data_IF_081411513576
#
_entry.id   IF_081411513576
#
_cell.length_a   1.000
_cell.length_b   1.000
_cell.length_c   1.000
_cell.angle_alpha   90.00
_cell.angle_beta   90.00
_cell.angle_gamma   90.00
#
_symmetry.space_group_name_H-M   'P 1'
#
loop_
_entity.id
_entity.type
_entity.pdbx_description
1 polymer ?
#
# COMPACT_ATOMS: atom_id res chain seq x y z
N UNK A 1 7.81 19.60 4.07
CA UNK A 1 6.53 19.30 4.59
C UNK A 1 6.13 18.85 2.93
N UNK A 2 5.10 18.06 3.19
CA UNK A 2 4.26 17.75 2.11
C UNK A 2 3.37 16.31 1.65
N UNK A 3 2.26 15.95 1.43
CA UNK A 3 1.51 14.75 1.50
C UNK A 3 2.65 13.69 0.48
N UNK A 4 2.68 12.91 1.81
CA UNK A 4 3.61 11.75 1.78
C UNK A 4 2.90 10.49 1.69
N UNK A 5 2.52 9.83 0.96
CA UNK A 5 1.73 8.38 1.02
C UNK A 5 1.80 6.92 0.87
N UNK A 6 1.89 6.01 1.87
CA UNK A 6 2.83 5.05 2.03
C UNK A 6 1.41 3.82 2.00
N UNK A 7 2.10 2.91 1.18
CA UNK A 7 1.11 1.33 0.62
C UNK A 7 2.15 0.77 1.49
N UNK A 8 1.38 -0.02 2.61
CA UNK A 8 2.37 -1.24 3.46
C UNK A 8 1.57 -2.71 2.67
N UNK A 9 2.56 -3.86 2.91
CA UNK A 9 2.06 -4.96 2.81
C UNK A 9 2.40 -5.66 4.26
N UNK A 10 1.33 -6.10 5.21
CA UNK A 10 1.95 -6.86 6.58
C UNK A 10 2.12 -8.52 6.46
N UNK A 11 2.83 -9.05 6.67
CA UNK A 11 2.65 -10.33 6.96
C UNK A 11 2.54 -10.89 8.47
N UNK A 12 1.56 -11.64 8.71
CA UNK A 12 1.91 -11.85 10.06
C UNK A 12 2.31 -13.05 10.30
N UNK A 13 3.71 -13.68 11.30
CA UNK A 13 4.03 -14.38 11.35
C UNK A 13 4.56 -14.97 12.89
N UNK A 14 3.42 -14.38 13.89
CA UNK A 14 4.00 -14.54 15.33
C UNK A 14 3.50 -16.09 15.61
N UNK A 15 4.18 -16.71 15.95
CA UNK A 15 3.89 -17.99 16.79
C UNK A 15 3.08 -18.29 18.03
N UNK A 16 2.14 -18.82 18.41
CA UNK A 16 1.28 -18.63 19.51
C UNK A 16 1.46 -19.74 20.27
N UNK A 17 1.78 -19.85 21.11
CA UNK A 17 1.58 -21.12 21.56
C UNK A 17 1.37 -22.35 21.90
N UNK A 18 -0.64 -21.92 21.64
CA UNK A 18 -1.89 -22.74 21.69
C UNK A 18 -1.65 -22.88 20.14
N UNK A 19 -0.78 -22.48 19.25
CA UNK A 19 -1.19 -23.10 17.96
C UNK A 19 0.00 -23.78 17.70
N UNK A 20 -0.12 -25.27 16.88
CA UNK A 20 0.87 -26.05 16.52
C UNK A 20 1.02 -25.72 15.52
N UNK A 21 1.12 -25.06 14.17
CA UNK A 21 0.99 -24.67 13.19
C UNK A 21 2.24 -23.48 13.80
N UNK A 22 3.14 -23.95 13.26
CA UNK A 22 4.78 -22.74 13.49
C UNK A 22 5.67 -22.08 12.79
N UNK A 23 5.65 -21.23 12.00
CA UNK A 23 6.37 -20.57 11.32
C UNK A 23 7.94 -20.29 11.95
N UNK A 24 8.28 -20.27 10.81
CA UNK A 24 9.91 -20.34 11.37
C UNK A 24 10.31 -19.05 10.30
N UNK A 25 11.07 -18.02 11.12
CA UNK A 25 11.58 -16.84 10.57
C UNK A 25 13.40 -16.76 10.65
N UNK A 26 13.31 -16.43 9.66
CA UNK A 26 15.22 -16.40 9.53
C UNK A 26 15.45 -14.62 9.19
N UNK A 27 16.17 -14.01 9.80
CA UNK A 27 16.82 -12.87 9.34
C UNK A 27 17.94 -12.55 9.14
N UNK A 28 18.43 -11.61 8.36
CA UNK A 28 19.98 -10.81 8.32
C UNK A 28 20.26 -9.82 7.96
N UNK A 29 20.86 -9.47 8.68
CA UNK A 29 20.96 -7.76 7.82
C UNK A 29 22.67 -8.03 7.44
N UNK A 30 22.95 -7.20 6.42
CA UNK A 30 24.10 -7.35 5.68
C UNK A 30 24.83 -8.83 5.65
N UNK A 31 24.04 -9.70 5.52
CA UNK A 31 24.50 -10.98 5.25
C UNK A 31 24.89 -12.01 6.68
N UNK A 32 24.19 -10.91 7.66
CA UNK A 32 24.83 -11.87 8.97
C UNK A 32 23.99 -11.78 9.95
N UNK A 33 23.60 -12.95 10.42
CA UNK A 33 22.45 -13.27 11.78
C UNK A 33 22.99 -12.13 12.47
N UNK A 34 21.75 -11.27 13.41
CA UNK A 34 21.82 -9.85 14.30
C UNK A 34 21.45 -11.12 15.85
N UNK A 35 22.70 -10.84 16.83
CA UNK A 35 22.41 -11.59 18.08
C UNK A 35 21.35 -10.89 18.70
N UNK A 36 20.79 -9.47 18.76
CA UNK A 36 19.72 -8.62 19.28
C UNK A 36 18.66 -8.85 19.01
N UNK A 37 18.67 -9.31 17.15
CA UNK A 37 17.38 -9.93 17.03
C UNK A 37 16.75 -11.09 17.67
N UNK A 38 15.97 -11.35 18.38
CA UNK A 38 15.10 -13.04 18.69
C UNK A 38 14.28 -13.19 17.54
N UNK A 39 14.58 -14.17 16.55
CA UNK A 39 13.85 -14.43 15.18
C UNK A 39 12.23 -14.66 16.27
N UNK A 40 12.13 -15.32 17.21
CA UNK A 40 10.54 -16.15 18.01
C UNK A 40 9.66 -14.93 18.25
N UNK A 41 10.38 -13.52 18.72
CA UNK A 41 9.72 -12.22 18.59
C UNK A 41 9.35 -11.73 17.68
N UNK A 42 9.40 -11.93 16.49
CA UNK A 42 9.16 -11.64 15.40
C UNK A 42 7.33 -11.61 15.37
N UNK A 43 6.56 -10.67 14.62
CA UNK A 43 5.14 -11.25 14.65
C UNK A 43 5.02 -10.84 13.51
N UNK A 44 5.45 -9.46 12.74
CA UNK A 44 4.94 -9.28 11.14
C UNK A 44 6.35 -8.80 10.62
N UNK A 45 5.85 -8.87 9.41
CA UNK A 45 6.85 -8.76 8.30
C UNK A 45 6.52 -7.38 7.59
N UNK A 46 7.38 -6.27 7.89
CA UNK A 46 6.49 -4.74 6.48
C UNK A 46 7.13 -4.42 5.04
N UNK A 47 6.40 -4.82 4.23
CA UNK A 47 7.15 -4.12 2.99
C UNK A 47 6.18 -3.13 2.78
N UNK A 48 7.42 -2.01 2.74
CA UNK A 48 6.82 -0.87 1.86
C UNK A 48 6.48 -1.23 0.03
N UNK A 49 5.19 -0.95 0.13
CA UNK A 49 4.56 -1.81 -1.66
C UNK A 49 4.64 -0.45 -2.43
N UNK A 50 4.66 0.81 -2.29
CA UNK A 50 4.49 1.49 -2.75
C UNK A 50 4.24 2.89 -2.08
N UNK A 51 5.21 4.20 -2.32
CA UNK A 51 5.38 5.30 -2.01
C UNK A 51 4.53 6.48 -3.18
N UNK A 52 3.87 7.20 -2.63
CA UNK A 52 3.89 8.72 -3.21
C UNK A 52 3.66 9.86 -3.00
N UNK A 53 4.52 10.79 -3.31
CA UNK A 53 4.21 12.11 -2.80
C UNK A 53 3.56 13.14 -3.69
N UNK A 54 2.91 14.11 -2.81
CA UNK A 54 1.80 15.27 -3.29
C UNK A 54 0.44 14.23 -5.18
N UNK A 55 0.16 12.86 -4.54
CA UNK A 55 -0.17 12.49 -5.61
C UNK A 55 -2.10 12.45 -5.17
N UNK A 56 -2.38 13.69 -4.73
CA UNK A 56 -3.75 13.98 -4.25
C UNK A 56 -4.87 13.34 -4.32
N UNK A 57 -4.72 13.10 -5.83
CA UNK A 57 -6.26 12.46 -6.51
C UNK A 57 -5.83 10.89 -5.75
N UNK A 58 -4.75 10.18 -6.02
CA UNK A 58 -4.46 8.82 -5.10
C UNK A 58 -5.49 8.82 -3.63
N UNK A 59 -4.61 9.92 -3.05
CA UNK A 59 -4.66 9.92 -1.77
C UNK A 59 -6.39 10.17 -1.68
N UNK A 60 -7.06 11.25 -2.29
CA UNK A 60 -8.48 11.44 -2.17
C UNK A 60 -9.05 9.64 -2.24
N UNK A 61 -9.04 9.23 -3.48
CA UNK A 61 -9.32 8.01 -3.85
C UNK A 61 -9.64 6.79 -1.85
N UNK A 62 -7.78 6.68 -1.84
CA UNK A 62 -7.88 6.28 -0.58
C UNK A 62 -8.71 6.84 0.78
N UNK A 63 -8.97 8.25 0.83
CA UNK A 63 -10.04 9.02 1.90
C UNK A 63 -11.03 8.06 1.59
N UNK A 64 -11.47 8.62 0.35
CA UNK A 64 -13.39 7.98 0.14
C UNK A 64 -13.41 6.76 0.37
N UNK A 65 -12.72 5.64 -0.11
CA UNK A 65 -12.86 4.36 0.08
C UNK A 65 -12.18 3.43 1.08
N UNK A 66 -11.22 3.69 2.03
CA UNK A 66 -10.62 3.03 2.76
C UNK A 66 -10.77 3.94 4.69
N UNK A 67 -10.84 5.18 4.54
CA UNK A 67 -10.67 5.80 5.57
C UNK A 67 -12.12 6.73 5.84
N UNK A 68 -13.22 6.45 5.72
CA UNK A 68 -14.39 6.48 5.55
C UNK A 68 -14.69 8.41 5.18
N UNK A 69 -14.03 8.65 4.11
CA UNK A 69 -14.19 10.44 4.33
C UNK A 69 -13.55 11.22 4.83
N UNK A 70 -13.06 10.41 6.26
CA UNK A 70 -12.13 11.52 6.84
C UNK A 70 -10.55 11.53 6.81
N UNK A 71 -10.03 12.59 6.58
CA UNK A 71 -8.59 12.47 6.64
C UNK A 71 -7.27 13.26 7.78
N UNK A 72 -7.24 12.46 8.80
CA UNK A 72 -6.92 12.42 9.61
C UNK A 72 -5.05 12.26 10.31
N UNK A 73 -4.60 11.81 8.90
CA UNK A 73 -3.18 11.06 8.61
C UNK A 73 -3.24 9.42 9.45
N UNK A 74 -4.53 8.89 9.71
CA UNK A 74 -4.78 7.64 10.26
C UNK A 74 -4.83 6.32 9.21
N UNK A 75 -4.15 5.54 9.84
CA UNK A 75 -3.77 4.47 8.78
C UNK A 75 -5.17 3.25 8.45
N UNK A 76 -5.22 2.72 7.85
CA UNK A 76 -6.50 1.95 7.19
C UNK A 76 -6.31 1.00 6.55
N UNK A 77 -6.91 0.27 6.63
CA UNK A 77 -6.56 -1.39 5.63
C UNK A 77 -7.20 -1.40 4.81
N UNK A 78 -6.26 -1.49 3.58
CA UNK A 78 -6.78 -1.92 2.83
C UNK A 78 -7.61 -3.63 1.93
N UNK A 79 -8.48 -3.56 0.83
CA UNK A 79 -8.67 -4.94 0.56
C UNK A 79 -7.96 -5.16 -1.22
N UNK A 80 -7.82 -6.35 -0.95
CA UNK A 80 -7.17 -6.77 -1.89
C UNK A 80 -8.39 -6.13 -3.19
N UNK A 81 -9.78 -6.05 -3.05
CA UNK A 81 -10.32 -5.91 -4.25
C UNK A 81 -10.68 -4.58 -4.37
N UNK A 82 -9.99 -3.52 -3.42
CA UNK A 82 -10.08 -2.50 -2.91
C UNK A 82 -8.63 -1.89 -3.93
N UNK A 83 -7.66 -2.74 -3.82
CA UNK A 83 -6.31 -2.41 -4.94
C UNK A 83 -6.80 -3.15 -5.92
N UNK A 84 -7.70 -3.84 -6.28
CA UNK A 84 -7.83 -3.91 -8.00
C UNK A 84 -9.00 -3.07 -8.56
N UNK A 85 -9.82 -2.42 -7.44
CA UNK A 85 -10.57 -1.04 -8.35
C UNK A 85 -9.57 -0.01 -8.46
N UNK A 86 -8.71 0.37 -7.65
CA UNK A 86 -8.09 1.46 -7.51
C UNK A 86 -7.19 1.04 -8.77
N UNK A 87 -6.31 -0.17 -9.24
CA UNK A 87 -5.81 -0.02 -10.44
C UNK A 87 -6.53 -0.13 -11.32
N UNK A 88 -7.82 -0.47 -11.99
CA UNK A 88 -8.23 -0.72 -12.48
C UNK A 88 -8.59 1.03 -13.23
N UNK A 89 -9.21 1.83 -12.11
CA UNK A 89 -9.60 3.35 -12.16
C UNK A 89 -8.49 3.67 -12.63
N UNK A 90 -7.23 3.61 -11.85
CA UNK A 90 -5.88 4.43 -12.71
C UNK A 90 -5.39 3.93 -14.50
N UNK A 91 -5.80 2.82 -14.48
CA UNK A 91 -5.79 2.50 -16.01
C UNK A 91 -6.45 3.17 -16.53
N UNK A 92 -7.71 3.08 -16.50
CA UNK A 92 -8.94 3.84 -17.43
C UNK A 92 -9.12 5.27 -17.32
N UNK A 93 -8.48 5.75 -16.33
CA UNK A 93 -7.72 7.43 -16.44
C UNK A 93 -6.69 7.42 -17.69
N UNK A 94 -5.89 6.70 -17.43
CA UNK A 94 -5.15 6.91 -18.80
C UNK A 94 -5.33 6.54 -19.97
N UNK A 95 -5.83 5.49 -20.24
CA UNK A 95 -6.65 4.93 -21.35
C UNK A 95 -7.43 5.21 -22.13
N UNK A 96 -8.12 6.32 -21.27
CA UNK A 96 -9.61 7.37 -21.83
C UNK A 96 -8.87 8.51 -21.67
N UNK A 97 -8.14 8.87 -21.38
CA UNK A 97 -7.55 10.25 -20.75
C UNK A 97 -8.89 11.50 -20.00
N UNK A 98 -9.22 10.76 -19.26
CA UNK A 98 -10.45 11.20 -18.81
C UNK A 98 -9.95 11.49 -17.38
N UNK A 99 -9.90 12.53 -16.75
CA UNK A 99 -9.53 12.61 -15.40
C UNK A 99 -10.36 13.29 -14.30
N UNK A 100 -11.50 13.30 -14.97
CA UNK A 100 -12.97 13.46 -14.13
C UNK A 100 -13.58 12.33 -13.45
N UNK A 101 -12.86 10.98 -13.70
CA UNK A 101 -12.60 9.56 -12.95
C UNK A 101 -11.94 9.79 -11.66
N UNK A 102 -10.97 10.49 -11.73
CA UNK A 102 -10.34 10.84 -10.20
C UNK A 102 -9.76 11.77 -9.78
N UNK A 103 -10.66 12.56 -9.50
CA UNK A 103 -10.32 14.34 -8.96
C UNK A 103 -9.46 14.80 -8.30
N UNK A 104 -8.75 15.43 -8.27
CA UNK A 104 -7.52 16.13 -7.66
C UNK A 104 -8.39 16.99 -6.65
N UNK A 105 -7.64 16.99 -5.60
CA UNK A 105 -8.47 17.43 -4.51
C UNK A 105 -7.21 18.65 -3.76
N UNK A 106 -7.92 19.81 -3.47
CA UNK A 106 -6.94 20.80 -2.68
C UNK A 106 -6.82 20.16 -1.70
N UNK A 107 -5.51 20.89 -1.20
CA UNK A 107 -4.94 20.68 0.42
C UNK A 107 -3.77 21.56 0.39
N UNK A 108 -3.36 22.14 1.98
CA UNK A 108 -1.81 23.13 1.91
C UNK A 108 -0.71 22.45 1.45
N UNK A 109 -0.51 21.30 1.50
CA UNK A 109 0.43 20.13 1.44
C UNK A 109 0.31 19.65 0.06
N UNK A 110 -0.86 19.43 -0.46
CA UNK A 110 -1.17 18.67 -1.38
C UNK A 110 -0.37 18.31 -2.95
N UNK A 111 0.09 19.57 -3.03
CA UNK A 111 0.64 19.62 -4.80
C UNK A 111 -0.23 20.39 -5.47
N UNK A 112 -0.19 20.40 -6.59
CA UNK A 112 -0.70 21.05 -7.80
C UNK A 112 -2.23 20.03 -8.15
N UNK A 113 -3.20 20.91 -8.26
CA UNK A 113 -4.46 20.16 -8.78
C UNK A 113 -5.01 20.00 -10.37
N UNK A 114 -3.90 20.21 -10.84
CA UNK A 114 -3.68 19.88 -12.28
C UNK A 114 -3.50 18.94 -12.76
N UNK A 115 -4.41 18.82 -13.94
CA UNK A 115 -4.22 17.33 -14.47
C UNK A 115 -3.30 17.06 -15.40
N UNK A 116 -2.21 17.65 -15.35
CA UNK A 116 -0.61 17.77 -15.80
C UNK A 116 0.00 15.89 -15.86
N UNK A 117 0.83 16.21 -16.53
CA UNK A 117 1.75 14.86 -17.10
C UNK A 117 2.05 14.06 -15.44
N UNK A 118 2.43 14.49 -14.79
CA UNK A 118 2.65 14.11 -13.40
C UNK A 118 1.33 13.38 -12.59
N UNK A 119 0.25 13.89 -12.85
CA UNK A 119 -1.13 13.21 -12.55
C UNK A 119 -1.29 11.71 -13.21
N UNK A 120 -1.25 12.01 -14.73
CA UNK A 120 -0.87 10.57 -15.53
C UNK A 120 0.11 9.59 -14.80
N UNK A 121 1.32 9.83 -14.72
CA UNK A 121 2.53 9.26 -14.51
C UNK A 121 2.21 8.19 -12.78
N UNK A 122 1.63 9.22 -12.51
CA UNK A 122 1.10 8.12 -11.05
C UNK A 122 -0.26 7.46 -11.25
N UNK A 123 -0.89 7.67 -12.02
CA UNK A 123 -1.75 6.95 -12.16
C UNK A 123 -1.18 5.20 -12.87
N UNK A 124 -0.37 5.84 -13.90
CA UNK A 124 0.44 4.93 -14.48
C UNK A 124 1.31 4.18 -13.72
N UNK A 125 2.19 4.69 -12.77
CA UNK A 125 2.49 3.83 -12.33
C UNK A 125 2.20 3.05 -10.79
N UNK A 126 1.05 3.69 -10.46
CA UNK A 126 0.15 2.96 -9.26
C UNK A 126 -0.39 1.28 -9.98
N UNK A 127 -1.05 1.50 -11.08
CA UNK A 127 -1.70 0.65 -12.07
C UNK A 127 -0.68 -0.48 -12.01
N UNK A 128 0.91 -0.11 -12.33
CA UNK A 128 1.89 -1.23 -12.29
C UNK A 128 2.14 -1.85 -11.11
N UNK A 129 2.41 -1.00 -10.22
CA UNK A 129 2.79 -2.04 -8.73
C UNK A 129 1.87 -2.20 -8.32
N UNK A 130 0.55 -2.05 -8.48
CA UNK A 130 -0.40 -2.79 -7.64
C UNK A 130 -0.67 -4.08 -8.71
N UNK A 131 -0.69 -4.02 -10.33
CA UNK A 131 -0.81 -5.71 -10.96
C UNK A 131 0.35 -6.47 -10.55
N UNK A 132 2.05 -5.68 -10.70
CA UNK A 132 2.74 -6.92 -9.96
C UNK A 132 2.29 -7.05 -8.73
N UNK A 133 2.17 -6.56 -7.27
CA UNK A 133 1.49 -6.67 -6.38
C UNK A 133 0.77 -8.30 -6.40
N UNK A 134 -0.76 -8.26 -7.33
CA UNK A 134 -1.54 -8.95 -7.69
C UNK A 134 -1.23 -10.35 -8.36
N UNK A 135 -0.10 -9.98 -8.86
CA UNK A 135 0.52 -11.58 -9.59
C UNK A 135 1.53 -11.94 -8.51
N UNK A 136 2.50 -11.17 -7.47
CA UNK A 136 2.69 -11.43 -6.38
C UNK A 136 1.90 -12.47 -5.65
N UNK A 137 0.99 -11.92 -5.32
CA UNK A 137 -0.31 -12.43 -4.35
C UNK A 137 -0.27 -14.12 -4.60
N UNK A 138 -0.97 -13.89 -6.15
CA UNK A 138 -1.45 -14.77 -6.57
C UNK A 138 -0.56 -16.36 -6.63
N UNK A 139 0.52 -15.76 -6.28
CA UNK A 139 2.06 -17.24 -6.39
C UNK A 139 2.40 -17.67 -4.46
N UNK A 140 1.45 -16.92 -3.78
CA UNK A 140 1.63 -17.13 -2.31
C UNK A 140 0.99 -18.53 -2.02
N UNK A 141 2.06 -19.29 -1.42
CA UNK A 141 1.57 -20.35 -0.37
C UNK A 141 0.43 -19.92 0.26
N UNK A 142 -0.75 -20.87 0.04
CA UNK A 142 -2.18 -20.99 0.57
C UNK A 142 -1.59 -21.68 1.84
N UNK A 143 -1.14 -21.70 2.76
CA UNK A 143 -1.14 -22.48 4.04
C UNK A 143 -0.55 -21.04 4.77
N UNK A 144 0.21 -20.22 4.03
CA UNK A 144 0.74 -18.52 4.95
C UNK A 144 -0.49 -17.77 5.88
N UNK A 145 -0.39 -17.77 6.42
CA UNK A 145 -1.51 -16.15 6.68
C UNK A 145 -1.22 -15.33 5.70
N UNK A 146 -2.32 -14.75 5.34
CA UNK A 146 -2.86 -13.74 4.77
C UNK A 146 -1.98 -12.38 4.62
N UNK A 147 -1.56 -11.84 3.87
CA UNK A 147 -0.88 -10.57 4.59
C UNK A 147 -1.82 -9.75 4.33
N UNK A 148 -2.05 -8.70 5.06
CA UNK A 148 -2.76 -7.03 5.50
C UNK A 148 -2.29 -6.15 4.77
N UNK A 149 -2.84 -5.41 3.80
CA UNK A 149 -2.30 -4.11 3.33
C UNK A 149 -3.12 -3.01 4.31
N UNK A 150 -2.03 -2.04 3.93
CA UNK A 150 -2.42 -0.88 4.95
C UNK A 150 -2.00 0.57 4.12
N UNK A 151 -2.68 1.78 4.18
CA UNK A 151 -2.62 2.62 3.49
C UNK A 151 -2.74 3.81 5.05
N UNK A 152 -1.40 4.64 4.96
CA UNK A 152 -1.50 5.99 5.30
C UNK A 152 -1.00 6.93 5.05
N UNK A 153 -1.22 8.41 5.11
CA UNK A 153 -0.67 9.32 4.55
C UNK A 153 0.16 10.46 5.82
N UNK A 154 1.08 10.86 5.35
CA UNK A 154 1.44 12.55 5.86
C UNK A 154 1.52 13.53 5.75
N UNK A 155 1.36 14.70 6.36
CA UNK A 155 1.06 15.87 5.50
C UNK A 155 1.10 16.90 7.16
#
# INVERSE_FOLDING_TARGET
MGLDMYLTKRTYVKNWKHKDDKHSVSVKLNGKKRKDIQEDRISEIIEDVMYWRKANHIHNWFVSNCQGGVDECQEAIVSLDQLKELSALCKKVVDDKNPGLMQTVQGFFFGSTDYDQYYYDMCTETHEVIEKLLKEMEDEPKDVYSATFYYQSSW
#
